data_IF_661461947617
#
_entry.id   IF_661461947617
#
_cell.length_a   1.000
_cell.length_b   1.000
_cell.length_c   1.000
_cell.angle_alpha   90.00
_cell.angle_beta   90.00
_cell.angle_gamma   90.00
#
_symmetry.space_group_name_H-M   'P 1'
#
loop_
_entity.id
_entity.type
_entity.pdbx_description
1 polymer ?
#
# COMPACT_ATOMS: atom_id res chain seq x y z
N UNK A 1 -9.43 18.84 11.21
CA UNK A 1 -8.74 18.55 9.42
C UNK A 1 -7.33 17.68 9.40
N UNK A 2 -8.23 16.09 8.95
CA UNK A 2 -6.70 15.35 8.81
C UNK A 2 -7.51 14.99 7.58
N UNK A 3 -6.44 14.89 6.55
CA UNK A 3 -6.35 13.53 5.05
C UNK A 3 -5.08 13.44 5.30
N UNK A 4 -4.86 11.80 5.58
CA UNK A 4 -3.82 11.04 6.10
C UNK A 4 -3.48 10.55 4.62
N UNK A 5 -2.13 9.78 4.17
CA UNK A 5 -1.90 9.78 2.74
C UNK A 5 -0.83 8.47 2.85
N UNK A 6 -1.19 7.38 3.02
CA UNK A 6 0.02 5.97 3.37
C UNK A 6 0.30 6.00 2.05
N UNK A 7 1.63 5.67 1.95
CA UNK A 7 2.80 4.79 0.94
C UNK A 7 3.66 4.16 1.43
N UNK A 8 4.19 3.52 0.53
CA UNK A 8 5.66 2.84 0.70
C UNK A 8 7.08 3.28 0.11
N UNK A 9 7.79 3.38 0.95
CA UNK A 9 9.28 3.97 0.32
C UNK A 9 10.23 3.09 0.02
N UNK A 10 10.17 1.56 -0.32
CA UNK A 10 10.55 0.49 -1.54
C UNK A 10 9.91 -0.22 -2.59
N UNK A 11 9.73 -1.50 -2.93
CA UNK A 11 9.19 -1.59 -3.76
C UNK A 11 8.07 -2.71 -3.78
N UNK A 12 7.72 -2.13 -2.81
CA UNK A 12 5.85 -2.74 -2.45
C UNK A 12 6.67 -3.68 -1.07
N UNK A 13 5.36 -4.07 -0.51
CA UNK A 13 5.29 -5.30 0.97
C UNK A 13 5.39 -4.83 1.79
N UNK A 14 5.89 -3.54 2.12
CA UNK A 14 6.29 -2.92 3.34
C UNK A 14 5.47 -2.88 4.54
N UNK A 15 3.85 -3.15 4.92
CA UNK A 15 3.15 -3.60 5.49
C UNK A 15 1.93 -2.40 5.45
N UNK A 16 1.95 -1.48 4.61
CA UNK A 16 0.96 -0.79 4.27
C UNK A 16 -0.68 -1.25 4.99
N UNK A 17 -0.84 -1.97 4.57
CA UNK A 17 -2.22 -3.02 5.04
C UNK A 17 -2.69 -2.44 6.32
N UNK A 18 -1.31 -3.41 6.78
CA UNK A 18 -1.42 -3.35 8.77
C UNK A 18 -1.42 -2.00 9.02
N UNK A 19 -0.40 -0.97 8.69
CA UNK A 19 -0.45 0.50 8.85
C UNK A 19 -1.66 1.48 9.04
N UNK A 20 -2.66 1.09 7.43
CA UNK A 20 -3.55 1.38 7.20
C UNK A 20 -4.90 1.24 8.30
N UNK A 21 -4.81 -0.43 9.19
CA UNK A 21 -5.58 -1.17 9.92
C UNK A 21 -5.55 -0.53 10.87
N UNK A 22 -3.95 0.00 11.30
CA UNK A 22 -4.14 0.58 13.49
C UNK A 22 -4.29 1.52 13.32
N UNK A 23 -3.78 2.48 11.85
CA UNK A 23 -4.84 3.95 11.91
C UNK A 23 -6.07 3.92 11.97
N UNK A 24 -6.96 3.39 11.43
CA UNK A 24 -7.88 3.77 10.80
C UNK A 24 -8.97 2.80 12.74
N UNK A 25 -8.17 2.60 13.21
CA UNK A 25 -8.62 2.33 14.91
C UNK A 25 -8.52 3.20 15.50
N UNK A 26 -7.26 3.76 15.51
CA UNK A 26 -6.85 4.97 15.97
C UNK A 26 -7.83 6.65 15.98
N UNK A 27 -8.04 6.98 14.85
CA UNK A 27 -8.25 7.57 14.19
C UNK A 27 -9.40 8.11 13.72
N UNK A 28 -10.34 6.73 13.59
CA UNK A 28 -11.91 6.62 13.34
C UNK A 28 -12.41 7.25 11.81
N UNK A 29 -11.46 6.85 10.89
CA UNK A 29 -11.59 7.95 9.71
C UNK A 29 -13.16 7.57 8.97
N UNK A 30 -14.05 8.59 8.98
CA UNK A 30 -14.97 8.39 8.11
C UNK A 30 -15.22 7.73 6.63
N UNK A 31 -14.35 7.88 5.79
CA UNK A 31 -13.69 7.30 4.49
C UNK A 31 -12.29 7.08 4.88
N UNK A 32 -12.15 5.77 4.13
CA UNK A 32 -10.69 4.93 4.13
C UNK A 32 -10.85 4.94 2.40
N UNK A 33 -10.36 5.37 1.18
CA UNK A 33 -10.16 5.65 -0.32
C UNK A 33 -8.92 4.70 -0.54
N UNK A 34 -8.52 3.91 -1.72
CA UNK A 34 -7.75 3.15 -1.98
C UNK A 34 -7.07 4.02 -3.52
N UNK A 35 -5.97 4.21 -3.52
CA UNK A 35 -5.60 4.77 -4.60
C UNK A 35 -4.24 3.81 -5.00
N UNK A 36 -3.69 4.52 -6.42
CA UNK A 36 -2.24 3.31 -6.79
C UNK A 36 -3.29 3.17 -8.48
N UNK A 37 -2.60 1.34 -8.76
CA UNK A 37 -2.77 0.95 -9.78
C UNK A 37 -4.02 0.18 -9.93
N UNK A 38 -4.03 -0.66 -8.73
CA UNK A 38 -5.32 -1.66 -8.89
C UNK A 38 -5.24 -3.33 -8.24
N UNK A 39 -5.64 -4.10 -8.35
CA UNK A 39 -5.45 -5.18 -7.91
C UNK A 39 -4.12 -6.13 -7.98
N UNK A 40 -3.00 -5.61 -8.92
CA UNK A 40 -1.79 -6.35 -8.90
C UNK A 40 -0.81 -5.52 -7.62
N UNK A 41 -1.47 -4.90 -6.57
CA UNK A 41 -1.13 -5.22 -5.16
C UNK A 41 -1.87 -5.84 -3.96
N UNK A 42 -1.46 -6.40 -3.43
CA UNK A 42 -2.09 -7.20 -2.43
C UNK A 42 -1.19 -6.86 -0.98
N UNK A 43 -2.54 -6.55 -0.07
CA UNK A 43 -2.20 -6.12 1.33
C UNK A 43 -2.51 -7.05 2.07
N UNK A 44 -1.82 -7.63 2.92
CA UNK A 44 -2.30 -8.71 4.21
C UNK A 44 -2.14 -7.64 5.45
N UNK A 45 -3.61 -8.28 6.33
CA UNK A 45 -3.71 -7.99 7.17
C UNK A 45 -4.07 -8.65 8.19
N UNK A 46 -3.59 -8.99 9.45
CA UNK A 46 -3.89 -9.95 10.26
C UNK A 46 -4.74 -9.17 11.37
N UNK A 47 -5.68 -10.12 11.73
CA UNK A 47 -6.84 -9.67 13.23
C UNK A 47 -6.89 -10.97 13.88
N UNK A 48 -5.83 -10.79 15.00
CA UNK A 48 -6.13 -12.16 15.94
C UNK A 48 -5.22 -13.19 15.15
N UNK A 49 -5.99 -14.21 15.07
CA UNK A 49 -5.78 -15.70 14.30
C UNK A 49 -5.65 -15.88 12.79
N UNK A 50 -6.18 -14.52 12.36
CA UNK A 50 -6.90 -15.11 10.99
C UNK A 50 -5.98 -13.50 10.19
N UNK A 51 -5.81 -14.18 9.04
CA UNK A 51 -5.06 -13.35 8.21
C UNK A 51 -6.28 -13.00 6.89
N UNK A 52 -5.77 -11.80 6.13
CA UNK A 52 -6.85 -11.54 4.65
C UNK A 52 -5.80 -10.80 4.42
N UNK A 53 -5.81 -11.37 2.74
CA UNK A 53 -5.09 -10.79 1.76
C UNK A 53 -6.25 -10.32 1.07
N UNK A 54 -5.74 -9.07 0.66
CA UNK A 54 -6.96 -7.73 0.23
C UNK A 54 -6.03 -6.98 -1.36
N UNK A 55 -6.68 -7.29 -2.59
CA UNK A 55 -6.46 -6.24 -3.73
C UNK A 55 -7.29 -4.82 -4.21
N UNK A 56 -8.46 -5.15 -3.64
CA UNK A 56 -9.42 -3.93 -4.11
C UNK A 56 -9.58 -3.37 -3.31
N UNK A 57 -10.63 -4.05 -1.83
CA UNK A 57 -10.75 -3.78 -1.00
C UNK A 57 -9.55 -3.03 0.16
N UNK A 58 -10.33 -1.50 0.55
CA UNK A 58 -9.15 -0.83 1.14
C UNK A 58 -8.76 -1.62 2.78
N UNK A 59 -7.43 -1.73 3.15
CA UNK A 59 -7.18 -2.58 4.18
C UNK A 59 -7.40 -2.39 5.20
N UNK A 60 -8.41 -0.99 5.72
CA UNK A 60 -9.17 -0.25 6.96
C UNK A 60 -10.54 -1.13 6.82
N UNK A 61 -10.56 -2.38 6.53
CA UNK A 61 -11.72 -2.80 6.49
C UNK A 61 -12.02 -3.45 7.61
N UNK A 62 -11.39 -3.79 8.28
CA UNK A 62 -11.63 -3.73 10.27
C UNK A 62 -11.89 -3.01 11.12
N UNK A 63 -11.92 -1.33 10.48
CA UNK A 63 -12.57 -0.50 10.88
C UNK A 63 -14.41 -0.88 10.19
N UNK A 64 -15.24 -1.07 11.06
CA UNK A 64 -16.45 -0.91 10.60
C UNK A 64 -17.46 0.18 10.26
N UNK A 65 -16.80 1.54 11.14
CA UNK A 65 -18.03 2.52 11.13
C UNK A 65 -17.43 3.62 9.12
N UNK A 66 -16.47 2.85 8.78
CA UNK A 66 -15.83 3.77 7.24
C UNK A 66 -16.37 3.34 6.27
N UNK A 67 -16.70 4.02 5.09
CA UNK A 67 -17.07 3.84 4.02
C UNK A 67 -15.51 3.57 3.54
N UNK A 68 -15.40 2.36 3.04
CA UNK A 68 -14.32 1.62 1.93
C UNK A 68 -14.37 2.13 -0.02
N UNK A 69 -13.72 3.56 0.13
CA UNK A 69 -13.64 4.08 -1.24
C UNK A 69 -12.40 3.63 -2.00
N UNK A 70 -13.07 3.06 -3.50
CA UNK A 70 -11.67 3.10 -4.32
C UNK A 70 -11.65 4.44 -5.52
N UNK A 71 -10.46 5.23 -5.45
CA UNK A 71 -10.49 6.30 -6.04
C UNK A 71 -10.63 6.39 -7.77
N UNK A 72 -10.72 7.35 -8.32
CA UNK A 72 -11.36 7.19 -9.70
C UNK A 72 -9.93 6.87 -10.51
N UNK A 73 -8.45 7.00 -9.87
CA UNK A 73 -7.52 6.71 -10.75
C UNK A 73 -7.50 5.32 -10.53
N UNK A 74 -7.77 4.49 -9.69
CA UNK A 74 -7.64 2.56 -9.73
C UNK A 74 -8.16 2.22 -11.05
N UNK A 75 -7.92 1.02 -11.24
CA UNK A 75 -8.38 -0.01 -11.86
C UNK A 75 -9.02 -1.02 -11.19
N UNK A 76 -10.15 -1.11 -11.92
CA UNK A 76 -11.26 -2.19 -11.04
C UNK A 76 -11.59 -3.57 -11.65
N UNK A 77 -11.34 -4.46 -11.30
CA UNK A 77 -11.71 -6.16 -11.55
C UNK A 77 -12.88 -6.27 -10.19
N UNK A 78 -13.93 -6.70 -11.22
CA UNK A 78 -15.54 -6.78 -11.05
C UNK A 78 -15.25 -7.90 -9.84
N UNK A 79 -14.39 -9.03 -10.93
CA UNK A 79 -14.25 -10.25 -10.07
C UNK A 79 -13.54 -10.56 -9.07
N UNK A 80 -12.57 -9.60 -8.95
CA UNK A 80 -11.93 -8.90 -7.38
C UNK A 80 -12.18 -8.30 -6.59
N UNK A 81 -13.25 -7.99 -6.64
CA UNK A 81 -13.86 -6.82 -6.27
C UNK A 81 -15.05 -7.79 -4.94
N UNK A 82 -15.57 -8.29 -6.29
CA UNK A 82 -17.05 -9.28 -5.29
C UNK A 82 -16.56 -10.10 -4.46
N UNK A 83 -15.72 -10.74 -4.87
CA UNK A 83 -15.05 -11.98 -3.93
C UNK A 83 -14.24 -11.30 -2.68
N UNK A 84 -13.75 -10.30 -2.58
CA UNK A 84 -13.16 -9.77 -1.56
C UNK A 84 -14.23 -8.79 -0.71
N UNK A 85 -15.17 -8.29 -0.96
CA UNK A 85 -16.41 -8.05 -0.48
C UNK A 85 -17.51 -9.58 -0.29
N UNK A 86 -17.87 -10.52 -0.61
CA UNK A 86 -18.49 -11.48 -0.33
C UNK A 86 -17.55 -12.57 0.69
N UNK A 87 -16.24 -12.38 0.78
CA UNK A 87 -15.21 -12.54 1.54
C UNK A 87 -14.96 -12.00 2.92
N UNK A 88 -14.98 -10.79 2.95
CA UNK A 88 -14.90 -9.85 4.28
C UNK A 88 -16.50 -9.24 4.58
N UNK A 89 -17.55 -9.58 4.13
CA UNK A 89 -18.47 -9.18 4.58
C UNK A 89 -18.89 -7.38 4.87
N UNK A 90 -18.17 -7.16 4.26
CA UNK A 90 -18.58 -5.45 3.60
C UNK A 90 -19.41 -4.77 2.56
N UNK A 91 -20.37 -5.23 2.05
CA UNK A 91 -21.62 -5.08 1.06
C UNK A 91 -22.02 -4.00 1.93
N UNK A 92 -22.72 -2.98 1.42
CA UNK A 92 -23.34 -1.85 1.63
C UNK A 92 -22.57 -0.58 2.67
N UNK A 93 -21.09 -1.18 2.74
CA UNK A 93 -20.13 0.39 2.56
C UNK A 93 -18.96 0.15 1.43
N UNK A 94 -18.94 -0.45 1.01
CA UNK A 94 -17.93 -0.72 -0.58
C UNK A 94 -18.14 0.56 -1.32
N UNK A 95 -17.55 1.25 -1.95
CA UNK A 95 -18.05 1.99 -3.11
C UNK A 95 -16.80 2.16 -3.97
N UNK A 96 -17.23 2.30 -5.60
CA UNK A 96 -16.33 2.35 -6.27
C UNK A 96 -16.61 3.91 -7.24
N UNK A 97 -15.58 4.81 -7.52
CA UNK A 97 -15.85 5.84 -8.33
C UNK A 97 -16.21 5.50 -9.97
N UNK A 98 -17.23 6.18 -9.95
CA UNK A 98 -17.68 5.49 -11.48
C UNK A 98 -17.15 6.02 -12.88
N UNK A 99 -15.98 6.34 -12.49
CA UNK A 99 -14.49 6.84 -13.68
C UNK A 99 -13.77 5.59 -13.44
N UNK A 100 -13.74 4.90 -12.84
CA UNK A 100 -12.56 3.86 -12.21
C UNK A 100 -12.57 3.51 -13.65
N UNK A 101 -11.45 2.65 -14.39
CA UNK A 101 -11.26 1.73 -15.52
C UNK A 101 -11.16 0.89 -15.06
N UNK A 102 -11.79 -0.61 -16.31
CA UNK A 102 -12.26 -1.64 -15.63
C UNK A 102 -11.32 -2.67 -16.45
N UNK A 103 -11.11 -3.65 -15.78
CA UNK A 103 -9.61 -4.53 -15.94
C UNK A 103 -10.94 -5.75 -16.47
N UNK A 104 -10.52 -5.90 -17.85
CA UNK A 104 -11.17 -6.90 -19.00
C UNK A 104 -10.35 -8.40 -18.37
N UNK A 105 -10.67 -9.61 -18.72
CA UNK A 105 -10.14 -10.78 -19.27
C UNK A 105 -9.00 -11.01 -20.59
N UNK A 106 -9.45 -10.23 -21.42
CA UNK A 106 -8.46 -9.38 -22.42
C UNK A 106 -7.15 -8.86 -21.71
N UNK A 107 -7.52 -7.93 -21.17
CA UNK A 107 -6.44 -7.10 -20.21
C UNK A 107 -5.22 -7.88 -19.65
N UNK A 108 -5.77 -9.05 -19.34
CA UNK A 108 -5.38 -10.26 -18.14
C UNK A 108 -4.93 -11.45 -19.04
N UNK A 109 -5.29 -11.41 -20.13
CA UNK A 109 -4.75 -12.59 -20.91
C UNK A 109 -3.15 -11.89 -21.63
N UNK A 110 -3.41 -10.36 -22.53
CA UNK A 110 -2.59 -9.72 -22.72
C UNK A 110 -1.30 -9.42 -21.69
N UNK A 111 -1.65 -9.67 -20.30
CA UNK A 111 -0.58 -9.29 -19.71
C UNK A 111 0.23 -10.02 -19.37
N UNK A 112 -0.66 -11.76 -19.17
CA UNK A 112 0.14 -12.84 -19.16
C UNK A 112 0.55 -13.53 -20.03
N UNK A 113 0.39 -13.24 -21.34
CA UNK A 113 0.64 -13.80 -22.72
C UNK A 113 1.98 -12.64 -23.55
N UNK A 114 2.19 -11.79 -22.89
CA UNK A 114 3.08 -10.68 -23.26
C UNK A 114 5.04 -11.67 -22.74
N UNK A 115 5.31 -11.98 -23.44
CA UNK A 115 7.15 -12.41 -23.29
C UNK A 115 7.64 -10.97 -22.34
N UNK A 116 7.66 -10.04 -22.62
CA UNK A 116 7.93 -8.93 -22.25
C UNK A 116 7.17 -8.25 -21.06
N UNK A 117 6.08 -8.24 -20.69
CA UNK A 117 5.94 -8.41 -19.40
C UNK A 117 5.81 -9.50 -18.31
N UNK A 118 5.19 -11.01 -18.69
CA UNK A 118 5.59 -12.00 -18.01
C UNK A 118 6.57 -12.40 -17.61
N UNK A 119 7.67 -12.73 -19.02
CA UNK A 119 9.31 -12.90 -18.55
C UNK A 119 10.32 -12.33 -17.82
N UNK A 120 10.36 -10.77 -18.82
CA UNK A 120 11.39 -9.93 -18.71
C UNK A 120 10.85 -9.14 -17.67
N UNK A 121 9.74 -8.42 -16.93
CA UNK A 121 9.30 -7.61 -16.34
C UNK A 121 8.86 -8.28 -14.78
N UNK A 122 8.86 -9.16 -15.19
CA UNK A 122 7.71 -9.65 -13.89
C UNK A 122 6.58 -9.58 -13.61
N UNK A 123 5.37 -8.90 -14.59
CA UNK A 123 4.49 -8.51 -14.37
C UNK A 123 3.42 -9.79 -12.99
N UNK A 124 2.15 -9.24 -12.39
CA UNK A 124 1.72 -10.01 -11.60
C UNK A 124 0.28 -10.76 -12.51
N UNK A 125 0.46 -10.28 -13.86
CA UNK A 125 -0.62 -10.88 -14.59
C UNK A 125 -2.32 -10.28 -14.15
N UNK A 126 -2.17 -9.52 -13.66
CA UNK A 126 -3.29 -8.69 -12.94
C UNK A 126 -4.65 -7.85 -14.28
N UNK A 127 -3.59 -7.71 -15.33
CA UNK A 127 -4.08 -7.15 -16.37
C UNK A 127 -3.89 -5.51 -16.14
N UNK A 128 -3.01 -5.45 -15.14
CA UNK A 128 -2.78 -4.05 -14.70
C UNK A 128 -2.23 -2.71 -15.73
N UNK A 129 -1.04 -3.48 -16.24
CA UNK A 129 -0.44 -3.21 -17.61
C UNK A 129 -1.13 -2.57 -18.53
N UNK A 130 -1.87 -3.79 -19.55
CA UNK A 130 -2.60 -3.67 -20.56
C UNK A 130 -4.01 -2.77 -20.20
N UNK A 131 -4.07 -2.40 -19.11
CA UNK A 131 -5.93 -1.99 -18.68
C UNK A 131 -4.84 -0.62 -19.00
N UNK A 132 -4.23 -0.28 -17.90
CA UNK A 132 -3.55 1.63 -18.18
C UNK A 132 -3.26 1.99 -19.22
N UNK A 133 -2.22 1.13 -20.14
CA UNK A 133 -2.23 1.25 -21.52
C UNK A 133 -3.71 1.78 -22.55
N UNK A 134 -4.79 0.98 -22.21
CA UNK A 134 -6.01 1.02 -22.52
C UNK A 134 -6.92 2.40 -22.16
N UNK A 135 -6.17 2.61 -21.08
CA UNK A 135 -6.86 3.73 -20.46
C UNK A 135 -6.18 4.62 -21.20
N UNK A 136 -4.96 5.38 -21.01
CA UNK A 136 -3.73 5.89 -22.14
C UNK A 136 -4.45 6.71 -23.56
N UNK A 137 -4.85 5.61 -24.07
CA UNK A 137 -5.48 5.18 -25.20
C UNK A 137 -6.69 5.58 -25.34
N UNK A 138 -7.81 6.07 -24.20
CA UNK A 138 -9.49 6.26 -23.94
C UNK A 138 -10.05 5.62 -24.92
N UNK A 139 -9.71 3.98 -24.23
CA UNK A 139 -10.47 2.67 -25.09
C UNK A 139 -10.91 2.17 -23.61
N UNK A 140 -10.47 2.15 -22.87
CA UNK A 140 -10.73 1.52 -21.75
C UNK A 140 -12.33 1.59 -21.05
N UNK A 141 -12.95 0.63 -20.63
CA UNK A 141 -14.24 0.70 -20.38
C UNK A 141 -14.45 1.22 -18.82
N UNK A 142 -15.59 2.20 -18.32
CA UNK A 142 -15.48 2.18 -16.96
C UNK A 142 -16.42 1.68 -15.95
N UNK A 143 -16.58 2.02 -14.05
CA UNK A 143 -17.12 1.09 -13.88
C UNK A 143 -18.27 1.37 -13.76
N UNK A 144 -18.88 3.09 -14.32
CA UNK A 144 -20.43 3.21 -15.32
C UNK A 144 -20.80 2.36 -16.18
N UNK A 145 -19.83 1.53 -16.59
CA UNK A 145 -20.52 0.97 -18.18
C UNK A 145 -20.57 -0.59 -17.70
N UNK A 146 -20.28 -0.77 -16.53
CA UNK A 146 -20.51 -2.24 -16.16
C UNK A 146 -21.50 -2.54 -15.01
N UNK A 147 -22.36 -3.24 -15.24
CA UNK A 147 -24.12 -3.42 -15.05
C UNK A 147 -24.05 -4.25 -13.50
N UNK A 148 -22.57 -5.21 -13.52
CA UNK A 148 -22.29 -5.61 -12.18
C UNK A 148 -21.84 -4.70 -11.16
N UNK A 149 -21.23 -3.80 -11.65
CA UNK A 149 -20.94 -2.61 -10.34
C UNK A 149 -21.92 -1.66 -10.21
N UNK A 150 -23.17 -1.71 -10.73
CA UNK A 150 -23.76 -0.63 -10.18
C UNK A 150 -24.47 -0.03 -9.10
N UNK A 151 -24.36 -1.65 -7.99
CA UNK A 151 -24.13 -1.18 -6.44
C UNK A 151 -23.54 -0.92 -5.72
N UNK A 152 -22.53 -0.48 -6.25
CA UNK A 152 -20.98 -0.01 -5.93
C UNK A 152 -20.59 1.09 -6.15
N UNK A 153 -21.49 2.05 -7.41
CA UNK A 153 -21.17 3.06 -7.71
C UNK A 153 -20.72 4.69 -6.67
N UNK A 154 -20.08 5.43 -6.46
CA UNK A 154 -20.40 6.53 -6.32
C UNK A 154 -19.27 7.72 -6.91
N UNK A 155 -19.59 9.08 -6.55
CA UNK A 155 -18.57 10.10 -6.80
C UNK A 155 -17.78 10.18 -5.82
N UNK A 156 -16.61 9.24 -5.84
CA UNK A 156 -15.49 9.21 -4.54
C UNK A 156 -14.92 11.10 -4.29
N UNK A 157 -14.99 11.30 -4.91
CA UNK A 157 -13.92 12.69 -4.89
C UNK A 157 -14.90 13.81 -4.34
N UNK A 158 -15.92 13.73 -4.85
CA UNK A 158 -17.31 14.36 -4.38
C UNK A 158 -17.40 14.26 -2.99
N UNK A 159 -17.53 12.58 -2.45
CA UNK A 159 -17.57 12.42 -1.49
C UNK A 159 -16.86 12.57 -0.09
N UNK A 160 -15.48 12.25 -0.88
CA UNK A 160 -14.16 12.86 0.37
C UNK A 160 -14.35 14.41 0.69
N UNK A 161 -14.34 14.96 -0.41
CA UNK A 161 -14.56 16.45 -0.03
C UNK A 161 -15.84 16.83 0.57
N UNK A 162 -16.59 16.27 0.45
CA UNK A 162 -18.29 16.69 1.38
C UNK A 162 -17.39 16.64 2.95
N UNK A 163 -16.74 15.23 2.85
CA UNK A 163 -16.38 15.23 4.89
C UNK A 163 -14.97 15.91 4.83
N UNK A 164 -14.12 15.91 4.17
CA UNK A 164 -13.38 17.07 4.51
C UNK A 164 -13.42 18.62 4.62
N UNK A 165 -14.68 18.94 4.45
CA UNK A 165 -15.84 20.49 4.38
C UNK A 165 -16.05 20.32 5.59
N UNK A 166 -16.32 18.73 6.61
CA UNK A 166 -17.19 18.80 7.60
C UNK A 166 -15.88 18.60 8.56
N UNK A 167 -14.70 18.94 8.77
CA UNK A 167 -13.64 18.29 9.75
C UNK A 167 -13.38 16.84 9.67
N UNK A 168 -14.01 16.41 8.84
CA UNK A 168 -13.86 14.83 9.69
C UNK A 168 -12.77 14.10 8.92
N UNK A 169 -11.90 13.17 9.52
CA UNK A 169 -10.75 12.42 9.12
C UNK A 169 -11.42 11.62 7.94
N UNK A 170 -10.30 11.22 6.76
CA UNK A 170 -10.23 10.71 5.64
C UNK A 170 -9.00 10.01 5.40
N UNK A 171 -8.51 8.68 5.52
CA UNK A 171 -7.32 8.29 5.27
C UNK A 171 -7.36 7.62 3.82
N UNK A 172 -6.14 8.10 2.94
CA UNK A 172 -5.79 7.73 1.64
C UNK A 172 -4.53 6.47 1.81
N UNK A 173 -4.85 5.06 1.31
CA UNK A 173 -4.46 4.15 1.10
C UNK A 173 -3.51 3.99 -0.55
N UNK A 174 -1.98 4.01 -0.23
CA UNK A 174 -1.36 3.67 -1.75
C UNK A 174 -0.81 2.43 -2.11
N UNK A 175 -1.24 1.99 -2.98
CA UNK A 175 -0.33 1.03 -3.66
C UNK A 175 0.57 1.49 -4.55
N UNK A 176 1.86 0.77 -5.41
CA UNK A 176 2.34 0.03 -4.36
C UNK A 176 3.56 0.65 -3.56
N UNK A 177 5.17 0.86 -3.62
CA UNK A 177 5.72 1.12 -3.17
C UNK A 177 6.79 2.38 -3.85
N UNK A 178 7.50 3.04 -3.84
CA UNK A 178 8.28 4.27 -4.79
C UNK A 178 9.07 3.74 -5.56
N UNK A 179 9.92 2.30 -5.00
CA UNK A 179 11.22 1.88 -5.75
C UNK A 179 10.22 1.56 -7.30
N UNK A 180 9.19 0.90 -7.36
CA UNK A 180 8.42 0.41 -8.75
C UNK A 180 6.98 1.96 -9.26
N UNK A 181 7.39 2.92 -9.13
CA UNK A 181 7.40 3.63 -9.42
C UNK A 181 7.42 4.02 -11.14
N UNK A 182 5.95 4.47 -11.63
CA UNK A 182 6.59 4.39 -13.25
C UNK A 182 7.57 5.54 -13.31
N UNK A 183 7.88 7.03 -12.54
CA UNK A 183 8.44 7.91 -13.03
C UNK A 183 9.70 7.91 -12.29
N UNK A 184 9.88 7.28 -11.18
CA UNK A 184 11.04 7.44 -10.09
C UNK A 184 11.61 6.39 -9.78
N UNK A 185 10.99 5.02 -10.25
CA UNK A 185 11.30 3.50 -9.97
C UNK A 185 12.28 3.23 -10.66
N UNK A 186 12.58 1.99 -10.87
CA UNK A 186 14.03 1.29 -11.37
C UNK A 186 13.51 0.94 -12.67
N UNK A 187 13.07 1.83 -13.80
CA UNK A 187 12.47 1.57 -14.83
C UNK A 187 13.17 0.73 -15.59
N UNK A 188 13.27 -0.41 -16.89
CA UNK A 188 11.42 -0.42 -16.71
C UNK A 188 11.05 -1.27 -15.51
N UNK A 189 11.76 -2.29 -14.93
CA UNK A 189 10.84 -3.18 -13.82
C UNK A 189 9.77 -2.12 -12.69
N UNK A 190 9.35 -1.62 -13.00
CA UNK A 190 8.23 -0.80 -12.64
C UNK A 190 6.92 -0.96 -12.59
N UNK A 191 6.01 -0.91 -11.77
CA UNK A 191 4.38 -0.62 -12.20
C UNK A 191 3.98 0.35 -13.28
N UNK A 192 2.36 0.28 -13.63
CA UNK A 192 1.69 0.92 -14.98
C UNK A 192 1.81 2.71 -15.02
N UNK A 193 2.32 2.84 -13.68
CA UNK A 193 1.93 4.29 -12.96
C UNK A 193 2.93 4.69 -11.73
N UNK A 194 2.72 6.57 -11.28
CA UNK A 194 3.38 6.03 -10.54
C UNK A 194 2.61 5.83 -8.70
N UNK A 195 3.61 6.09 -7.94
CA UNK A 195 3.44 5.03 -6.50
C UNK A 195 3.20 6.22 -5.50
N UNK A 196 3.71 7.67 -5.85
CA UNK A 196 4.08 8.75 -5.30
C UNK A 196 2.56 9.18 -4.13
N UNK A 197 2.41 9.42 -3.05
CA UNK A 197 1.58 10.42 -2.23
C UNK A 197 0.49 11.49 -3.35
N UNK A 198 1.20 11.72 -4.00
CA UNK A 198 0.93 12.57 -4.76
C UNK A 198 0.00 12.59 -6.14
N UNK A 199 0.51 11.11 -6.20
CA UNK A 199 -0.16 10.24 -7.18
C UNK A 199 -1.74 9.68 -6.55
N UNK A 200 -1.69 9.10 -5.15
CA UNK A 200 -2.52 8.99 -4.56
C UNK A 200 -3.51 10.10 -4.27
N UNK A 201 -3.65 11.23 -3.97
CA UNK A 201 -4.22 12.14 -3.71
C UNK A 201 -4.76 12.40 -5.03
N UNK A 202 -4.29 12.21 -6.19
CA UNK A 202 -4.62 12.65 -7.50
C UNK A 202 -6.16 11.24 -8.23
N UNK A 203 -5.35 10.41 -7.61
CA UNK A 203 -6.42 8.90 -7.49
C UNK A 203 -7.52 8.98 -7.23
N UNK A 204 -7.90 9.40 -5.63
CA UNK A 204 -8.97 9.97 -5.08
C UNK A 204 -9.37 11.39 -5.15
N UNK A 205 -9.04 12.17 -6.05
CA UNK A 205 -9.08 13.25 -6.44
C UNK A 205 -9.12 14.53 -5.33
N UNK A 206 -8.35 14.21 -4.41
CA UNK A 206 -8.03 15.55 -3.70
C UNK A 206 -6.92 16.17 -3.65
N UNK A 207 -7.06 17.32 -4.01
CA UNK A 207 -6.13 18.19 -3.89
C UNK A 207 -5.33 18.75 -3.39
N UNK A 208 -3.87 18.84 -3.80
CA UNK A 208 -2.24 18.86 -2.59
C UNK A 208 -2.24 19.67 -1.57
N UNK A 209 -3.28 20.65 -1.38
CA UNK A 209 -3.47 21.51 -0.19
C UNK A 209 -4.22 21.57 0.46
N UNK A 210 -5.17 19.84 0.42
CA UNK A 210 -6.04 19.14 1.53
C UNK A 210 -5.25 18.60 2.08
N UNK A 211 -3.80 17.90 1.50
CA UNK A 211 -3.13 17.16 2.44
C UNK A 211 -2.56 17.33 3.48
N UNK A 212 -2.96 16.83 4.92
CA UNK A 212 -2.16 17.25 5.96
C UNK A 212 -1.01 16.57 6.51
N UNK A 213 -1.00 14.88 6.29
CA UNK A 213 -0.07 14.20 7.08
C UNK A 213 0.66 13.34 5.25
N UNK A 214 1.48 12.75 5.43
CA UNK A 214 1.66 11.95 4.60
C UNK A 214 2.88 11.03 4.97
N UNK A 215 2.30 9.79 5.49
CA UNK A 215 3.35 8.32 6.43
C UNK A 215 3.63 7.94 4.92
N UNK A 216 5.17 8.09 5.12
CA UNK A 216 5.94 6.66 4.20
C UNK A 216 6.10 5.42 5.12
N UNK A 217 5.78 4.05 4.89
CA UNK A 217 6.12 2.98 5.23
C UNK A 217 7.26 2.24 4.59
N UNK A 218 8.20 1.91 5.53
CA UNK A 218 9.36 1.32 5.16
C UNK A 218 9.25 -0.32 5.97
N UNK A 219 10.26 -1.06 5.43
CA UNK A 219 10.50 -2.28 6.47
C UNK A 219 12.32 -2.38 6.53
N UNK A 220 12.42 -2.99 7.66
CA UNK A 220 13.84 -3.14 8.00
C UNK A 220 14.53 -4.00 7.43
N UNK A 221 13.89 -5.06 6.55
CA UNK A 221 14.55 -5.71 5.31
C UNK A 221 13.51 -5.60 4.47
N UNK A 222 14.13 -4.51 3.00
CA UNK A 222 13.17 -4.35 1.71
C UNK A 222 13.03 -5.80 1.30
N UNK A 223 11.97 -6.12 0.20
CA UNK A 223 11.65 -6.83 -0.50
C UNK A 223 11.48 -6.65 -1.97
N UNK A 224 11.78 -7.05 -2.75
CA UNK A 224 11.35 -7.14 -4.00
C UNK A 224 10.63 -8.59 -5.03
N UNK A 225 9.50 -7.91 -5.61
CA UNK A 225 9.17 -9.21 -6.12
C UNK A 225 9.61 -9.23 -7.77
N UNK A 226 10.42 -10.04 -8.17
CA UNK A 226 10.54 -9.94 -9.77
C UNK A 226 11.65 -9.34 -10.16
N UNK A 227 12.37 -9.14 -11.06
CA UNK A 227 13.06 -8.96 -11.76
C UNK A 227 13.78 -7.49 -11.44
N UNK A 228 14.97 -6.88 -11.97
CA UNK A 228 15.35 -5.96 -12.03
C UNK A 228 16.44 -5.49 -10.47
N UNK A 229 16.81 -4.19 -10.64
CA UNK A 229 18.00 -3.49 -9.74
C UNK A 229 17.22 -3.83 -8.02
N UNK A 230 18.30 -4.21 -7.40
CA UNK A 230 18.02 -4.44 -5.74
C UNK A 230 19.76 -4.38 -5.14
N UNK A 231 19.80 -3.14 -5.24
CA UNK A 231 21.34 -2.86 -4.49
C UNK A 231 21.53 -3.45 -3.10
N UNK A 232 20.61 -3.62 -2.31
CA UNK A 232 20.78 -4.32 -1.15
C UNK A 232 20.70 -5.28 -0.87
N UNK A 233 20.10 -6.17 -2.03
CA UNK A 233 20.16 -7.57 -2.17
C UNK A 233 21.03 -8.05 -1.22
N UNK A 234 20.54 -9.59 -0.41
CA UNK A 234 21.01 -10.48 0.04
C UNK A 234 21.37 -11.83 -0.54
N UNK A 235 22.49 -12.22 -0.68
CA UNK A 235 21.61 -13.82 -0.84
C UNK A 235 20.66 -14.78 -0.21
N UNK A 236 20.36 -15.51 -1.12
CA UNK A 236 19.60 -16.38 -0.47
C UNK A 236 19.18 -17.33 0.45
N UNK A 237 20.57 -17.97 0.71
CA UNK A 237 21.23 -18.58 1.57
C UNK A 237 21.23 -17.78 3.27
N UNK A 238 21.44 -16.47 3.08
CA UNK A 238 21.78 -15.81 4.30
C UNK A 238 20.30 -15.50 4.88
N UNK A 239 19.13 -14.90 3.97
CA UNK A 239 17.62 -14.80 3.96
C UNK A 239 17.17 -15.81 4.82
N UNK A 240 17.30 -17.04 4.14
CA UNK A 240 17.25 -18.47 4.82
C UNK A 240 17.47 -18.66 6.10
N UNK A 241 18.46 -18.34 6.18
CA UNK A 241 19.23 -18.94 7.63
C UNK A 241 18.69 -17.89 8.44
N UNK A 242 18.46 -16.61 8.42
CA UNK A 242 17.59 -15.91 9.29
C UNK A 242 16.47 -16.18 9.55
N UNK A 243 15.45 -16.99 8.32
CA UNK A 243 14.24 -16.99 8.93
C UNK A 243 13.43 -16.08 8.42
N UNK A 244 13.56 -15.04 7.50
CA UNK A 244 12.82 -13.74 7.44
C UNK A 244 12.29 -14.28 6.04
N UNK A 245 11.98 -15.40 5.40
CA UNK A 245 11.64 -15.51 3.65
C UNK A 245 9.86 -14.93 4.35
N UNK A 246 9.19 -14.87 2.70
CA UNK A 246 8.42 -13.91 2.36
C UNK A 246 7.72 -14.52 0.56
N UNK A 247 7.01 -14.57 0.78
CA UNK A 247 6.20 -15.02 -0.35
C UNK A 247 5.02 -13.50 -1.08
N UNK A 248 4.76 -13.49 -2.20
CA UNK A 248 3.85 -12.69 -2.36
C UNK A 248 2.15 -12.85 -2.28
N UNK A 249 1.66 -12.07 -1.59
CA UNK A 249 0.20 -12.44 -2.03
C UNK A 249 -0.96 -12.44 -2.97
N UNK A 250 -0.32 -12.09 -4.44
CA UNK A 250 -0.94 -12.16 -5.04
C UNK A 250 -0.04 -13.43 -6.03
N UNK A 251 1.21 -13.37 -6.48
CA UNK A 251 1.68 -14.50 -7.17
C UNK A 251 2.11 -15.27 -6.77
N UNK A 252 2.53 -15.52 -5.21
CA UNK A 252 2.92 -16.85 -4.69
C UNK A 252 4.43 -16.98 -4.81
N UNK A 253 5.25 -15.48 -5.34
CA UNK A 253 6.25 -16.06 -5.64
C UNK A 253 7.24 -15.72 -4.25
N UNK A 254 8.38 -16.55 -4.55
CA UNK A 254 9.51 -16.28 -3.28
C UNK A 254 10.19 -14.78 -3.08
N UNK A 255 9.76 -13.61 -2.75
CA UNK A 255 10.54 -12.16 -2.40
C UNK A 255 11.85 -12.28 -3.10
N UNK A 256 12.84 -11.94 -3.49
CA UNK A 256 14.27 -11.31 -3.01
C UNK A 256 14.42 -10.64 -1.94
N UNK A 257 14.83 -10.62 -0.66
CA UNK A 257 15.50 -9.90 0.66
C UNK A 257 16.73 -9.01 0.31
N UNK A 258 16.48 -7.68 0.56
CA UNK A 258 17.95 -6.77 1.05
C UNK A 258 17.92 -6.82 2.34
N UNK A 259 18.96 -5.98 2.71
CA UNK A 259 19.48 -5.13 3.58
C UNK A 259 18.62 -3.66 3.40
N UNK A 260 18.72 -2.94 4.73
CA UNK A 260 18.23 -1.51 4.89
C UNK A 260 18.93 -0.72 3.92
N UNK A 261 18.08 0.01 3.06
CA UNK A 261 18.94 0.49 1.69
C UNK A 261 18.80 2.00 2.45
N UNK A 262 19.31 2.98 2.88
CA UNK A 262 19.15 4.13 3.64
C UNK A 262 19.23 5.45 2.33
N UNK A 263 19.67 5.70 1.24
CA UNK A 263 19.74 6.05 0.33
C UNK A 263 18.68 5.86 -0.20
N UNK A 264 18.24 5.11 -0.32
CA UNK A 264 16.66 4.90 -1.25
C UNK A 264 15.52 4.98 -0.39
N UNK A 265 15.73 5.06 1.12
CA UNK A 265 14.97 5.83 2.16
C UNK A 265 14.74 7.14 2.18
N UNK A 266 15.59 7.96 2.42
CA UNK A 266 16.00 9.17 2.31
C UNK A 266 15.40 9.61 1.11
N UNK A 267 15.75 9.28 -0.45
CA UNK A 267 15.00 9.68 -1.71
C UNK A 267 13.72 9.11 -1.53
N UNK A 268 12.95 8.59 -1.17
CA UNK A 268 11.79 8.18 -1.38
C UNK A 268 11.07 8.90 -0.53
N UNK A 269 11.68 9.28 0.77
CA UNK A 269 11.03 10.41 1.79
C UNK A 269 10.57 11.87 1.24
N UNK A 270 11.37 12.14 0.58
CA UNK A 270 11.79 13.15 -0.07
C UNK A 270 10.51 13.61 -0.99
N UNK A 271 10.87 12.39 -1.90
CA UNK A 271 9.43 12.55 -3.22
C UNK A 271 8.59 12.53 -2.70
N UNK A 272 7.77 11.94 -1.99
CA UNK A 272 7.14 11.58 -1.28
C UNK A 272 6.40 12.79 -0.52
N UNK A 273 7.48 13.68 0.27
CA UNK A 273 6.99 14.98 1.15
C UNK A 273 6.73 13.81 2.41
N UNK A 274 7.30 12.92 2.56
CA UNK A 274 7.35 12.62 4.18
C UNK A 274 6.98 13.42 5.22
N UNK A 275 5.68 13.50 6.26
CA UNK A 275 5.79 14.22 7.32
C UNK A 275 5.67 13.20 8.74
N UNK A 276 5.96 12.42 8.27
CA UNK A 276 5.45 10.88 9.36
C UNK A 276 6.38 9.52 8.73
N UNK A 277 7.18 8.89 9.24
CA UNK A 277 7.28 7.82 8.65
C UNK A 277 6.99 6.82 9.56
N UNK A 278 6.93 5.44 8.86
CA UNK A 278 6.48 3.56 9.61
C UNK A 278 7.49 2.89 8.94
N UNK A 279 7.82 2.19 10.15
CA UNK A 279 8.90 1.33 10.16
C UNK A 279 8.17 -0.15 10.63
N UNK A 280 8.21 -1.00 9.48
CA UNK A 280 8.20 -2.73 9.87
C UNK A 280 8.74 -3.52 9.90
N UNK A 281 8.48 -4.82 10.28
CA UNK A 281 9.48 -5.75 10.81
C UNK A 281 10.70 -5.79 11.76
N UNK A 282 10.88 -5.09 12.77
CA UNK A 282 11.38 -4.68 14.23
C UNK A 282 11.75 -6.28 14.64
N UNK A 283 10.80 -6.76 14.91
CA UNK A 283 11.10 -8.37 15.27
C UNK A 283 11.67 -8.95 14.76
N UNK A 284 12.36 -9.05 13.48
CA UNK A 284 13.14 -9.61 12.31
C UNK A 284 14.76 -8.64 12.61
N UNK A 285 14.87 -7.32 12.82
CA UNK A 285 16.17 -6.85 13.77
C UNK A 285 16.22 -7.16 15.03
N UNK A 286 15.34 -7.60 15.74
CA UNK A 286 15.42 -8.26 17.05
C UNK A 286 14.14 -8.90 17.63
N UNK A 287 14.14 -10.56 17.63
CA UNK A 287 12.87 -11.27 18.14
C UNK A 287 12.58 -11.28 19.41
N UNK A 288 13.30 -10.86 20.10
CA UNK A 288 12.97 -10.00 21.39
C UNK A 288 12.20 -8.85 21.64
N UNK A 289 11.65 -7.98 20.18
CA UNK A 289 10.95 -7.21 20.21
C UNK A 289 9.81 -7.76 19.90
N UNK A 290 9.55 -8.75 19.14
CA UNK A 290 7.95 -9.29 19.04
C UNK A 290 6.93 -8.89 19.79
N UNK A 291 6.01 -8.50 19.63
CA UNK A 291 4.54 -8.05 20.52
C UNK A 291 4.75 -6.58 21.41
N UNK A 292 6.04 -6.44 21.06
CA UNK A 292 6.60 -5.28 22.07
C UNK A 292 4.99 -3.94 21.60
N UNK A 293 4.51 -3.18 22.85
CA UNK A 293 3.53 -1.98 22.11
C UNK A 293 4.59 -0.97 22.87
N UNK A 294 5.03 -1.08 23.76
CA UNK A 294 6.05 0.66 24.24
C UNK A 294 7.55 0.80 23.90
N UNK A 295 7.23 1.90 23.53
CA UNK A 295 9.37 1.92 22.78
C UNK A 295 10.26 1.68 23.75
N UNK A 296 9.86 1.73 25.29
CA UNK A 296 10.89 1.83 26.28
C UNK A 296 11.60 0.30 26.41
N UNK A 297 10.51 -0.61 26.05
CA UNK A 297 10.73 -2.07 26.39
C UNK A 297 11.28 -2.69 25.01
N UNK A 298 11.66 -1.92 23.74
CA UNK A 298 12.43 -2.44 22.62
C UNK A 298 14.05 -2.54 22.64
N UNK A 299 14.68 -3.33 22.42
CA UNK A 299 15.96 -3.68 23.08
C UNK A 299 17.04 -2.56 22.32
N UNK A 300 17.89 -2.33 23.05
CA UNK A 300 19.02 -1.86 22.64
C UNK A 300 19.16 -2.17 20.94
N UNK A 301 19.28 -2.93 20.20
CA UNK A 301 19.69 -3.33 18.84
C UNK A 301 18.36 -2.68 17.82
N UNK A 302 17.24 -3.28 18.28
CA UNK A 302 16.28 -2.16 17.55
C UNK A 302 16.23 -0.54 17.62
N UNK A 303 16.56 -0.13 18.77
CA UNK A 303 16.65 1.56 18.86
C UNK A 303 17.93 2.38 17.97
N UNK A 304 18.75 1.48 18.16
CA UNK A 304 19.74 1.64 17.72
C UNK A 304 19.70 1.41 16.03
N UNK A 305 18.80 0.66 15.45
CA UNK A 305 18.47 0.37 14.00
C UNK A 305 17.04 1.86 13.59
N UNK A 306 16.49 2.02 14.50
CA UNK A 306 15.16 2.93 14.34
C UNK A 306 16.16 4.07 14.77
N UNK A 307 17.10 4.65 15.51
CA UNK A 307 17.87 5.83 15.30
C UNK A 307 18.25 6.18 14.00
N UNK A 308 19.30 5.36 13.10
CA UNK A 308 20.05 5.46 12.15
C UNK A 308 18.66 5.31 10.71
N UNK A 309 17.80 4.62 10.92
CA UNK A 309 16.30 4.67 9.54
C UNK A 309 16.06 6.28 10.08
N UNK A 310 15.96 6.62 10.99
CA UNK A 310 15.02 8.05 11.22
C UNK A 310 16.25 8.72 10.77
N UNK A 311 17.52 8.78 10.89
CA UNK A 311 18.71 9.75 10.32
C UNK A 311 18.42 10.06 9.04
N UNK A 312 18.47 8.32 8.13
CA UNK A 312 18.32 8.46 6.97
C UNK A 312 17.12 9.15 6.04
N UNK A 313 15.84 8.52 6.42
CA UNK A 313 14.79 9.14 6.16
C UNK A 313 14.95 10.59 6.10
N UNK A 314 14.98 11.23 7.37
CA UNK A 314 15.33 12.96 7.77
C UNK A 314 13.83 13.09 8.34
N UNK A 315 13.08 12.13 8.80
CA UNK A 315 11.52 12.53 9.36
C UNK A 315 11.31 11.20 10.11
N UNK A 316 10.45 11.95 11.80
CA UNK A 316 10.26 11.15 12.40
C UNK A 316 9.38 9.69 11.93
N UNK A 317 9.72 8.89 12.85
CA UNK A 317 9.68 7.53 12.87
C UNK A 317 7.86 7.05 14.14
N UNK A 318 7.03 7.59 13.90
CA UNK A 318 6.16 7.20 14.72
C UNK A 318 5.51 6.34 14.89
N UNK A 319 5.42 5.52 14.60
CA UNK A 319 5.26 4.41 14.04
C UNK A 319 5.91 2.56 12.84
N UNK A 320 5.64 1.91 15.04
CA UNK A 320 6.76 0.59 14.48
C UNK A 320 5.81 -0.46 14.88
N UNK A 321 5.92 -0.91 13.84
CA UNK A 321 5.44 -2.38 13.96
C UNK A 321 6.42 -3.51 14.46
N UNK A 322 6.42 -4.91 15.64
CA UNK A 322 6.92 -4.90 15.91
C UNK A 322 6.21 -6.96 16.19
N UNK A 323 5.66 -6.95 14.71
CA UNK A 323 5.00 -8.16 14.75
C UNK A 323 3.54 -8.20 13.59
N UNK A 324 3.06 -9.38 12.98
CA UNK A 324 2.30 -9.21 11.97
C UNK A 324 0.70 -8.60 12.31
N UNK A 325 0.41 -9.19 13.80
CA UNK A 325 -1.04 -7.91 14.14
C UNK A 325 -1.34 -6.73 14.53
N UNK A 326 -2.26 -6.41 14.07
CA UNK A 326 -2.46 -5.20 14.03
C UNK A 326 -2.57 -4.33 15.23
N UNK A 327 -2.50 -4.96 16.16
CA UNK A 327 -2.24 -4.47 17.76
C UNK A 327 -0.91 -4.17 17.90
N UNK A 328 -0.12 -4.94 17.08
CA UNK A 328 1.42 -5.35 17.86
C UNK A 328 2.33 -4.07 16.86
N UNK A 329 2.08 -2.84 17.07
CA UNK A 329 2.71 -1.61 16.63
C UNK A 329 2.63 -0.74 17.76
N UNK A 330 3.96 0.02 17.82
CA UNK A 330 4.14 0.92 18.79
C UNK A 330 3.33 2.71 18.38
N UNK A 331 2.89 3.19 18.70
CA UNK A 331 2.51 4.75 18.04
C UNK A 331 2.65 5.72 18.82
N UNK A 332 4.00 6.67 18.30
CA UNK A 332 4.24 7.60 19.08
C UNK A 332 3.73 8.35 18.26
N UNK A 333 2.69 8.97 17.68
CA UNK A 333 2.07 10.23 16.99
C UNK A 333 1.59 10.61 18.15
N UNK A 334 0.82 10.20 19.58
CA UNK A 334 0.14 11.41 20.24
C UNK A 334 1.91 12.05 21.07
N UNK A 335 2.50 11.11 21.37
CA UNK A 335 3.82 11.59 22.68
C UNK A 335 4.68 12.91 21.33
N UNK A 336 4.79 12.96 20.33
CA UNK A 336 4.90 14.17 19.12
C UNK A 336 4.54 14.78 18.23
N UNK A 337 3.40 15.22 18.93
CA UNK A 337 2.69 16.02 18.24
C UNK A 337 2.21 17.54 19.11
#
# INVERSE_FOLDING_TARGET
>A
MSCTIIVGGFFGDEGKGKVVAHIAYKDKPVIISRGGVGPNAGHTVQVGTKEYGVRMVPSGFVYKDAKLCIGSGVLVDPRVLKHEVDMLGVRGRVFVDKRCGVITEDHIARDKGSDHLAKKIGSTGSGCGPANSDRVMRISPQAKDVPELAEYLMDVPKAIDEELKKDNCVLLEGTQGFGISLYYGTYPFVTSKDTSASQIAADNGVGPTRIDDVVVVFKAYPTRVGEGPFSTEMPSEKSDAMGIQEFGTVTHRKRRIGGWDGGMARYSAMINGCTQAAITGIDRVDKACFGVTDYSKLTKKAKDFLKTAEDDIGCPITLISTGPEITQIIDLREELA
#
